data_IF_068430702467
#
_entry.id   IF_068430702467
#
_cell.length_a   1.000
_cell.length_b   1.000
_cell.length_c   1.000
_cell.angle_alpha   90.00
_cell.angle_beta   90.00
_cell.angle_gamma   90.00
#
_symmetry.space_group_name_H-M   'P 1'
#
loop_
_entity.id
_entity.type
_entity.pdbx_description
1 polymer ?
#
# COMPACT_ATOMS: atom_id res chain seq x y z
N UNK A 1 -6.82 -7.18 -5.00
CA UNK A 1 -5.31 -6.94 -6.06
C UNK A 1 -4.76 -6.42 -4.62
N UNK A 2 -3.51 -6.71 -4.96
CA UNK A 2 -2.64 -6.18 -3.81
C UNK A 2 -1.40 -5.71 -4.92
N UNK A 3 -1.07 -3.92 -4.60
CA UNK A 3 0.04 -3.85 -5.33
C UNK A 3 0.67 -2.47 -3.99
N UNK A 4 2.44 -2.93 -3.71
CA UNK A 4 2.87 -2.22 -2.94
C UNK A 4 4.24 -2.06 -2.76
N UNK A 5 5.33 -1.19 -2.25
CA UNK A 5 6.52 -1.40 -2.12
C UNK A 5 6.88 -1.65 -1.11
N UNK A 6 8.11 -2.96 -0.52
CA UNK A 6 8.70 -3.30 0.56
C UNK A 6 9.09 -2.16 1.30
N UNK A 7 8.56 -1.89 2.67
CA UNK A 7 9.02 -1.22 4.17
C UNK A 7 8.67 -1.93 5.07
N UNK A 8 9.71 -1.73 6.18
CA UNK A 8 9.63 -2.13 7.41
C UNK A 8 8.88 -1.12 8.14
N UNK A 9 7.61 -2.01 8.61
CA UNK A 9 7.17 -2.79 9.60
C UNK A 9 5.95 -3.62 8.89
N UNK A 10 5.55 -3.35 7.59
CA UNK A 10 4.76 -3.42 6.71
C UNK A 10 5.07 -4.70 5.88
N UNK A 11 6.41 -5.11 5.48
CA UNK A 11 6.72 -6.59 4.74
C UNK A 11 6.03 -7.59 5.10
N UNK A 12 5.44 -7.85 6.43
CA UNK A 12 5.04 -9.34 6.12
C UNK A 12 3.76 -8.94 5.70
N UNK A 13 2.74 -8.12 5.79
CA UNK A 13 1.41 -8.45 5.31
C UNK A 13 1.84 -8.41 3.40
N UNK A 14 2.81 -7.61 3.09
CA UNK A 14 3.17 -7.70 1.67
C UNK A 14 3.26 -9.42 1.18
N UNK A 15 4.24 -10.22 2.39
CA UNK A 15 4.70 -11.44 2.23
C UNK A 15 3.70 -12.82 2.11
N UNK A 16 2.89 -12.71 3.22
CA UNK A 16 1.72 -13.10 3.43
C UNK A 16 0.98 -13.18 2.01
N UNK A 17 0.50 -12.27 2.39
CA UNK A 17 -0.34 -11.80 0.62
C UNK A 17 0.35 -12.25 -1.21
N UNK A 18 1.59 -11.92 -0.87
CA UNK A 18 2.31 -12.67 -2.14
C UNK A 18 2.34 -14.29 -1.92
N UNK A 19 1.91 -15.10 -1.22
CA UNK A 19 1.57 -16.90 -1.22
C UNK A 19 0.19 -16.91 -1.07
N UNK A 20 -0.80 -15.99 -0.18
CA UNK A 20 -1.81 -16.34 -0.11
C UNK A 20 -3.26 -15.49 -1.25
N UNK A 21 -2.98 -14.52 -2.39
CA UNK A 21 -3.50 -13.85 -3.28
C UNK A 21 -3.69 -14.76 -4.33
N UNK A 22 -2.29 -15.29 -5.04
CA UNK A 22 -2.25 -16.44 -5.71
C UNK A 22 -3.11 -17.59 -5.90
N UNK A 23 -3.31 -17.88 -4.79
CA UNK A 23 -4.20 -19.16 -4.80
C UNK A 23 -5.53 -18.67 -4.22
N UNK A 24 -5.87 -17.75 -4.33
CA UNK A 24 -6.97 -16.88 -4.14
C UNK A 24 -7.65 -16.74 -5.86
N UNK A 25 -6.71 -16.37 -6.18
CA UNK A 25 -6.81 -15.65 -8.00
C UNK A 25 -6.75 -14.61 -8.43
N UNK A 26 -5.75 -14.02 -7.04
CA UNK A 26 -5.94 -12.31 -7.03
C UNK A 26 -4.72 -12.21 -7.58
N UNK A 27 -4.12 -10.99 -7.96
CA UNK A 27 -2.64 -10.98 -8.57
C UNK A 27 -2.09 -9.46 -7.35
N UNK A 28 -0.88 -10.23 -6.88
CA UNK A 28 0.26 -9.69 -6.05
C UNK A 28 1.10 -8.93 -6.93
N UNK A 29 1.21 -7.33 -7.10
CA UNK A 29 2.73 -6.84 -8.07
C UNK A 29 3.30 -5.52 -6.59
N UNK A 30 4.27 -5.97 -7.03
CA UNK A 30 5.53 -5.37 -6.35
C UNK A 30 5.84 -4.36 -7.08
N UNK A 31 5.94 -2.70 -6.43
CA UNK A 31 6.22 -1.34 -7.34
C UNK A 31 7.27 -1.35 -7.07
N UNK A 32 8.34 -0.22 -7.76
CA UNK A 32 9.28 0.78 -7.85
C UNK A 32 9.43 1.28 -6.48
N UNK A 33 7.97 2.49 -6.14
CA UNK A 33 7.68 3.06 -5.18
C UNK A 33 6.29 2.93 -4.75
N UNK A 34 6.14 3.53 -3.89
CA UNK A 34 4.84 3.91 -3.33
C UNK A 34 3.72 4.74 -3.76
N UNK A 35 4.55 5.75 -4.69
CA UNK A 35 3.27 6.53 -5.45
C UNK A 35 2.85 5.69 -6.75
N UNK A 36 3.46 4.74 -7.72
CA UNK A 36 3.07 4.05 -8.85
C UNK A 36 2.54 2.66 -7.84
N UNK A 37 2.90 2.69 -6.06
CA UNK A 37 1.69 1.24 -5.30
C UNK A 37 0.43 1.96 -5.52
N UNK A 38 -0.22 2.91 -4.89
CA UNK A 38 -1.24 3.74 -5.39
C UNK A 38 -1.93 4.19 -6.55
N UNK A 39 -1.10 4.51 -7.60
CA UNK A 39 -1.64 4.45 -8.66
C UNK A 39 -2.24 3.30 -9.41
N UNK A 40 -1.36 2.52 -9.28
CA UNK A 40 -1.74 0.96 -10.03
C UNK A 40 -3.07 0.66 -8.88
N UNK A 41 -3.00 0.88 -7.61
CA UNK A 41 -4.39 0.23 -6.92
C UNK A 41 -5.81 1.12 -7.51
N UNK A 42 -5.77 2.57 -7.70
CA UNK A 42 -6.15 3.11 -8.11
C UNK A 42 -7.10 2.86 -9.54
N UNK A 43 -5.92 2.66 -10.31
CA UNK A 43 -6.30 1.72 -11.55
C UNK A 43 -6.80 0.56 -11.48
N UNK A 44 -6.54 -0.28 -10.84
CA UNK A 44 -7.64 -1.70 -10.72
C UNK A 44 -8.96 -1.60 -9.65
N UNK A 45 -8.68 -0.25 -8.98
CA UNK A 45 -9.73 -0.53 -8.39
C UNK A 45 -11.33 0.18 -9.68
N UNK A 46 -10.84 0.98 -10.46
CA UNK A 46 -11.32 1.66 -11.37
C UNK A 46 -11.98 0.54 -12.39
N UNK A 47 -11.00 -0.62 -12.42
CA UNK A 47 -11.47 -2.01 -12.87
C UNK A 47 -12.60 -2.59 -12.62
N UNK A 48 -13.04 -2.34 -11.33
CA UNK A 48 -14.16 -2.96 -9.87
C UNK A 48 -13.28 -4.15 -9.51
N UNK A 49 -12.23 -4.17 -8.95
CA UNK A 49 -11.52 -4.87 -8.54
C UNK A 49 -11.46 -4.48 -6.89
N UNK A 50 -11.44 -5.16 -6.00
CA UNK A 50 -11.40 -4.96 -4.42
C UNK A 50 -9.67 -4.83 -4.67
N UNK A 51 -9.21 -3.54 -4.06
CA UNK A 51 -8.00 -3.14 -4.05
C UNK A 51 -7.46 -2.76 -2.21
N UNK A 52 -6.35 -3.15 -2.44
CA UNK A 52 -5.65 -2.92 -0.88
C UNK A 52 -3.89 -3.06 -0.90
N UNK A 53 -3.68 -1.57 -0.65
CA UNK A 53 -1.92 -1.84 0.12
C UNK A 53 -1.14 -1.66 0.99
N UNK A 54 -0.05 -1.85 2.02
CA UNK A 54 0.28 -1.84 2.99
C UNK A 54 1.58 -0.75 2.89
N UNK A 55 1.71 0.42 3.64
CA UNK A 55 3.08 1.11 3.93
C UNK A 55 2.93 1.75 5.44
N UNK A 56 4.32 2.22 5.31
CA UNK A 56 4.29 2.98 6.84
C UNK A 56 4.19 4.25 6.54
N UNK A 57 4.67 4.76 7.73
CA UNK A 57 4.76 6.37 8.03
C UNK A 57 5.48 7.23 6.58
N UNK A 58 6.74 7.06 6.28
CA UNK A 58 7.39 7.70 5.49
C UNK A 58 6.67 7.40 3.58
N UNK A 59 6.32 6.55 3.54
CA UNK A 59 4.93 5.76 2.75
C UNK A 59 3.95 6.36 2.29
N UNK A 60 3.36 6.77 3.33
CA UNK A 60 2.21 6.91 3.63
C UNK A 60 2.36 8.55 3.49
N UNK A 61 3.39 9.15 3.56
CA UNK A 61 3.57 10.68 3.27
C UNK A 61 3.86 10.72 1.71
N UNK A 62 4.20 10.00 0.90
CA UNK A 62 3.91 10.00 -0.78
C UNK A 62 2.98 9.67 -1.15
N UNK A 63 2.17 9.21 -0.30
CA UNK A 63 0.89 8.48 -1.12
C UNK A 63 -0.25 9.76 -1.23
N UNK A 64 0.20 10.84 -0.42
CA UNK A 64 -1.20 11.98 -0.04
C UNK A 64 -1.47 12.53 -1.50
N UNK A 65 -0.76 12.84 -2.59
CA UNK A 65 -1.53 13.19 -4.02
C UNK A 65 -2.27 12.13 -4.52
N UNK A 66 -2.18 11.55 -4.34
CA UNK A 66 -2.82 9.70 -4.71
C UNK A 66 -4.45 9.25 -4.05
N UNK A 67 -4.40 9.35 -2.74
CA UNK A 67 -5.12 9.85 -2.10
C UNK A 67 -6.12 10.71 -2.53
N UNK A 68 -5.64 11.92 -2.34
CA UNK A 68 -6.36 13.30 -2.83
C UNK A 68 -7.15 12.92 -4.35
N UNK A 69 -6.66 12.26 -4.84
CA UNK A 69 -7.24 11.80 -6.30
C UNK A 69 -8.13 10.90 -6.41
N UNK A 70 -7.57 10.02 -5.54
CA UNK A 70 -8.75 8.39 -5.05
C UNK A 70 -10.29 9.12 -4.49
N UNK A 71 -9.87 10.20 -3.40
CA UNK A 71 -11.14 11.06 -2.60
C UNK A 71 -12.21 11.54 -4.24
N UNK A 72 -11.42 12.33 -4.78
CA UNK A 72 -11.83 13.34 -5.78
C UNK A 72 -12.37 12.16 -6.94
N UNK A 73 -12.22 11.66 -7.16
CA UNK A 73 -12.61 10.35 -7.94
C UNK A 73 -13.75 9.32 -7.38
N UNK A 74 -13.86 9.74 -6.11
CA UNK A 74 -14.77 8.37 -5.55
C UNK A 74 -14.29 6.78 -5.84
N UNK A 75 -12.86 6.89 -5.31
CA UNK A 75 -12.16 5.44 -5.82
C UNK A 75 -12.17 4.56 -4.52
N UNK A 76 -12.82 3.75 -4.49
CA UNK A 76 -12.58 3.14 -2.97
C UNK A 76 -11.26 2.13 -3.24
N UNK A 77 -10.31 2.26 -2.50
CA UNK A 77 -9.34 1.97 -1.82
C UNK A 77 -9.35 1.75 -0.44
N UNK A 78 -8.30 0.31 0.06
CA UNK A 78 -8.08 -0.10 1.29
C UNK A 78 -7.09 0.55 1.54
N UNK A 79 -6.35 1.33 2.19
CA UNK A 79 -4.72 1.55 2.97
C UNK A 79 -4.58 1.33 4.06
N UNK A 80 -3.87 0.11 4.12
CA UNK A 80 -2.65 -0.18 5.69
C UNK A 80 -1.72 0.44 5.75
N UNK A 81 -1.79 1.58 7.02
CA UNK A 81 -0.47 2.26 7.70
C UNK A 81 -0.19 1.52 8.87
N UNK A 82 0.92 1.02 8.10
CA UNK A 82 1.49 0.44 9.81
C UNK A 82 2.61 1.30 10.28
N UNK A 83 2.00 2.17 11.29
CA UNK A 83 2.22 3.40 12.49
C UNK A 83 3.51 3.00 13.18
N UNK A 84 4.92 3.41 12.17
CA UNK A 84 6.36 3.16 13.42
C UNK A 84 6.55 4.38 13.72
N UNK A 85 7.35 4.35 14.82
CA UNK A 85 7.88 5.81 15.52
C UNK A 85 8.51 6.82 14.60
N UNK A 86 8.10 7.89 14.56
CA UNK A 86 8.99 9.25 13.26
C UNK A 86 9.22 10.30 14.25
N UNK A 87 10.05 11.29 13.98
CA UNK A 87 9.51 12.05 12.00
C UNK A 87 10.79 11.12 11.47
N UNK A 88 10.37 11.32 10.08
CA UNK A 88 11.69 10.70 8.81
C UNK A 88 11.34 9.39 9.00
N UNK A 89 12.69 9.32 9.09
CA UNK A 89 13.26 7.54 9.19
C UNK A 89 12.63 6.81 10.88
N UNK A 90 12.87 8.10 11.63
CA UNK A 90 12.47 7.51 12.70
C UNK A 90 13.40 6.14 13.56
N UNK A 91 12.73 5.49 14.55
CA UNK A 91 12.95 4.44 14.78
C UNK A 91 12.00 2.42 13.30
N UNK A 92 13.31 2.29 13.04
CA UNK A 92 12.32 1.31 12.01
C UNK A 92 11.67 0.08 12.84
N UNK A 93 12.67 -0.29 13.56
CA UNK A 93 12.27 -1.96 14.51
C UNK A 93 11.12 -1.08 15.79
N UNK A 94 11.39 0.28 16.15
CA UNK A 94 11.00 0.63 17.74
C UNK A 94 9.88 1.86 17.82
N UNK A 95 8.68 0.88 18.36
CA UNK A 95 7.44 1.23 18.93
C UNK A 95 7.60 2.27 20.35
N UNK A 96 8.12 3.12 20.77
CA UNK A 96 7.92 4.26 21.51
C UNK A 96 6.89 5.26 22.02
#
# INVERSE_FOLDING_TARGET
FFAGYPITPSTEIAEILSRRLPEMGGTFIQMEDEIASLCTIIGASLTGLKVMTATSGPGFSLMQEAIGYAVMAEVPSVIVNVQRGGPSTGLPTGCK
#
